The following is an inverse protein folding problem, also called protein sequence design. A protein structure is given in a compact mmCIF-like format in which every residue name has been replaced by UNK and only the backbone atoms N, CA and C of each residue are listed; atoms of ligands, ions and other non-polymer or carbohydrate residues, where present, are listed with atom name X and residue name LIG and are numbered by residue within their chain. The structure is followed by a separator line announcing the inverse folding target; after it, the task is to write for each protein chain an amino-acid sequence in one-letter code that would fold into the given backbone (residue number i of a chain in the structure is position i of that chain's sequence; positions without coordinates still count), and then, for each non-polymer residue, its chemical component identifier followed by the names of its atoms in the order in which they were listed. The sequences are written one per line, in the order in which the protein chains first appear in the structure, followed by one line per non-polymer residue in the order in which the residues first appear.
data_IF_127414242804
#
_entry.id   IF_127414242804
#
_cell.length_a   1.000
_cell.length_b   1.000
_cell.length_c   1.000
_cell.angle_alpha   90.00
_cell.angle_beta   90.00
_cell.angle_gamma   90.00
#
_symmetry.space_group_name_H-M   'P 1'
#
loop_
_entity.id
_entity.type
_entity.pdbx_description
1 polymer ?
#
# COMPACT_ATOMS: atom_id res chain seq x y z
N UNK A 1 23.69 -51.03 0.51
CA UNK A 1 24.25 -49.86 0.58
C UNK A 1 22.70 -49.57 2.00
N UNK A 2 23.40 -48.93 2.79
CA UNK A 2 22.07 -48.95 4.26
C UNK A 2 21.11 -48.77 4.20
N UNK A 3 19.96 -48.73 4.73
CA UNK A 3 18.38 -48.33 4.28
C UNK A 3 18.29 -47.08 4.79
N UNK A 4 18.51 -46.94 5.84
CA UNK A 4 19.09 -45.74 6.86
C UNK A 4 19.07 -44.25 6.01
N UNK A 5 20.01 -44.36 4.81
CA UNK A 5 20.42 -43.53 3.84
C UNK A 5 19.30 -42.90 3.29
N UNK A 6 18.80 -43.74 3.16
CA UNK A 6 17.03 -43.30 1.98
C UNK A 6 16.56 -43.03 2.81
N UNK A 7 16.10 -43.66 3.96
CA UNK A 7 15.20 -42.58 5.13
C UNK A 7 15.61 -41.12 5.58
N UNK A 8 16.70 -40.83 5.92
CA UNK A 8 17.24 -39.90 6.24
C UNK A 8 17.07 -38.69 4.67
N UNK A 9 17.29 -39.29 3.61
CA UNK A 9 17.11 -38.10 2.12
C UNK A 9 15.61 -37.72 2.22
N UNK A 10 14.87 -39.17 2.79
CA UNK A 10 13.37 -38.87 2.38
C UNK A 10 12.62 -37.52 3.22
N UNK A 11 13.06 -37.18 4.48
CA UNK A 11 13.10 -36.74 5.48
C UNK A 11 13.70 -35.46 5.70
N UNK A 12 14.63 -35.01 5.11
CA UNK A 12 14.99 -33.81 4.47
C UNK A 12 14.41 -33.12 3.37
N UNK A 13 13.84 -34.06 2.15
CA UNK A 13 12.90 -33.23 1.32
C UNK A 13 11.25 -33.16 1.66
N UNK A 14 11.25 -33.62 2.99
CA UNK A 14 9.66 -32.83 3.64
C UNK A 14 9.92 -31.92 4.43
N UNK A 15 11.21 -31.78 4.83
CA UNK A 15 11.07 -30.23 5.38
C UNK A 15 11.67 -29.01 4.67
N UNK A 16 11.92 -28.83 3.41
CA UNK A 16 12.25 -28.14 2.78
C UNK A 16 11.44 -27.18 1.96
N UNK A 17 10.32 -27.65 2.22
CA UNK A 17 8.84 -26.67 1.50
C UNK A 17 8.56 -25.45 2.75
N UNK A 18 9.98 -24.99 2.85
CA UNK A 18 9.39 -23.31 3.59
C UNK A 18 8.81 -22.69 2.39
N UNK A 19 7.37 -22.17 2.03
CA UNK A 19 7.42 -21.71 1.08
C UNK A 19 7.50 -20.14 1.26
N UNK A 20 8.61 -19.40 0.79
CA UNK A 20 8.30 -17.97 0.95
C UNK A 20 7.77 -17.79 0.43
N UNK A 21 6.60 -17.05 1.24
CA UNK A 21 5.63 -15.66 0.65
C UNK A 21 6.27 -14.40 0.99
N UNK A 22 6.07 -13.82 -0.40
CA UNK A 22 6.51 -12.29 -0.75
C UNK A 22 5.91 -11.73 0.55
N UNK A 23 5.80 -11.28 1.37
CA UNK A 23 5.32 -9.68 2.17
C UNK A 23 3.71 -9.31 1.13
N UNK A 24 2.66 -9.07 1.43
CA UNK A 24 1.21 -9.68 0.69
C UNK A 24 1.30 -7.61 0.76
N UNK A 25 2.04 -7.12 -0.10
CA UNK A 25 2.59 -5.35 -0.53
C UNK A 25 1.27 -4.92 -1.54
N UNK A 26 0.70 -3.79 -1.80
CA UNK A 26 0.53 -3.42 -2.44
C UNK A 26 1.68 -2.14 -3.50
N UNK A 27 1.18 -2.25 -4.86
CA UNK A 27 2.25 -1.73 -5.61
C UNK A 27 1.16 -0.36 -5.89
N UNK A 28 2.07 0.83 -6.28
CA UNK A 28 1.40 1.93 -6.53
C UNK A 28 2.51 2.76 -7.69
N UNK A 29 2.10 3.46 -8.81
CA UNK A 29 3.33 4.04 -9.26
C UNK A 29 2.45 5.83 -9.45
N UNK A 30 3.70 6.20 -8.71
CA UNK A 30 3.09 7.72 -8.62
C UNK A 30 3.00 8.51 -9.29
N UNK A 31 2.56 9.81 -9.49
CA UNK A 31 2.17 10.36 -10.86
C UNK A 31 3.90 11.06 -11.65
N UNK A 32 5.06 11.11 -10.24
CA UNK A 32 6.15 11.16 -10.85
C UNK A 32 6.88 10.21 -11.55
N UNK A 33 6.77 8.97 -11.45
CA UNK A 33 6.48 7.72 -12.20
C UNK A 33 7.97 6.87 -11.12
N UNK A 34 8.02 7.66 -9.92
CA UNK A 34 8.15 6.47 -8.66
C UNK A 34 7.28 4.98 -8.37
N UNK A 35 8.09 3.98 -7.73
CA UNK A 35 6.93 2.88 -7.04
C UNK A 35 6.96 3.35 -5.78
N UNK A 36 5.83 2.94 -5.58
CA UNK A 36 5.70 3.05 -4.08
C UNK A 36 5.02 1.33 -3.52
N UNK A 37 5.33 0.80 -2.47
CA UNK A 37 5.18 -0.10 -1.63
C UNK A 37 4.06 0.16 -0.38
N UNK A 38 2.70 0.03 -0.72
CA UNK A 38 1.89 0.24 0.45
C UNK A 38 1.78 -1.35 1.13
N UNK A 39 1.31 -1.06 2.69
CA UNK A 39 0.51 -2.17 3.35
C UNK A 39 -0.46 -2.04 3.47
N UNK A 40 -1.32 -3.33 3.58
CA UNK A 40 -2.70 -3.72 3.98
C UNK A 40 -2.27 -4.24 5.68
N UNK A 41 -2.86 -3.50 7.20
CA UNK A 41 -2.42 -4.04 8.16
C UNK A 41 -3.85 -4.65 8.58
N UNK A 42 -3.95 -5.95 8.49
CA UNK A 42 -4.77 -7.04 9.16
C UNK A 42 -5.35 -6.83 10.56
N UNK A 43 -4.55 -6.43 10.99
CA UNK A 43 -5.01 -6.38 12.81
C UNK A 43 -5.78 -5.11 13.05
N UNK A 44 -5.62 -4.10 12.47
CA UNK A 44 -6.49 -2.63 12.50
C UNK A 44 -7.32 -2.48 11.42
N UNK A 45 -7.28 -3.74 10.39
CA UNK A 45 -7.78 -3.45 9.17
C UNK A 45 -8.24 -2.23 8.28
N UNK A 46 -6.62 -1.50 8.11
CA UNK A 46 -6.29 -0.22 7.79
C UNK A 46 -4.68 -0.64 6.57
N UNK A 47 -5.15 0.15 5.87
CA UNK A 47 -4.53 0.30 4.33
C UNK A 47 -3.15 1.27 4.29
N UNK A 48 -2.09 1.19 4.44
CA UNK A 48 -0.97 2.40 4.11
C UNK A 48 -1.09 3.25 3.35
N UNK A 49 -1.33 4.92 3.46
CA UNK A 49 -1.63 5.66 2.07
C UNK A 49 -0.74 6.18 2.06
N UNK A 50 -0.49 6.82 0.62
CA UNK A 50 0.39 7.25 0.09
C UNK A 50 -0.09 8.77 -0.29
N UNK A 51 -0.13 9.71 -0.21
CA UNK A 51 -0.45 10.98 -1.00
C UNK A 51 0.54 11.27 -1.52
N UNK A 52 0.09 11.87 -2.64
CA UNK A 52 0.69 12.08 -3.87
C UNK A 52 0.05 13.74 -4.43
N UNK A 53 1.18 14.30 -4.68
CA UNK A 53 1.81 15.96 -5.00
C UNK A 53 1.70 16.26 -6.29
N UNK A 54 2.00 15.03 -6.93
CA UNK A 54 2.62 15.17 -8.45
C UNK A 54 3.48 15.51 -8.75
N UNK A 55 4.06 16.67 -9.51
CA UNK A 55 4.99 17.70 -9.97
C UNK A 55 4.87 18.90 -9.24
N UNK A 56 3.41 19.17 -8.56
CA UNK A 56 3.27 20.26 -7.58
C UNK A 56 4.09 20.18 -6.03
N UNK A 57 4.92 21.51 -6.33
CA UNK A 57 5.97 21.85 -4.85
C UNK A 57 4.63 22.98 -4.06
N UNK A 58 3.96 23.68 -4.29
CA UNK A 58 3.29 24.09 -3.65
C UNK A 58 2.39 23.41 -2.03
N UNK A 59 2.30 22.16 -2.14
CA UNK A 59 1.96 21.47 -1.08
C UNK A 59 0.71 21.03 -1.25
N UNK A 60 -0.14 20.95 -2.35
CA UNK A 60 -0.99 20.50 -3.10
C UNK A 60 -1.21 18.98 -3.26
N UNK A 61 -1.87 18.59 -2.67
CA UNK A 61 -2.51 16.92 -3.57
C UNK A 61 -2.72 16.75 -4.87
N UNK A 62 -2.32 16.17 -5.44
CA UNK A 62 -3.44 15.59 -6.37
C UNK A 62 -4.01 14.11 -6.71
N UNK A 63 -3.90 13.30 -5.51
CA UNK A 63 -4.48 12.14 -5.50
C UNK A 63 -3.93 11.07 -4.31
N UNK A 64 -4.21 10.27 -3.56
CA UNK A 64 -4.38 9.54 -2.56
C UNK A 64 -4.44 8.20 -2.96
N UNK A 65 -3.34 7.52 -2.84
CA UNK A 65 -3.33 5.67 -2.87
C UNK A 65 -3.45 5.04 -1.50
N UNK A 66 -4.60 3.78 -2.02
CA UNK A 66 -4.32 3.39 -0.49
C UNK A 66 -4.36 1.88 -0.66
N UNK A 67 -3.85 0.71 -0.20
CA UNK A 67 -3.74 -0.19 0.12
C UNK A 67 -4.96 -1.24 0.49
N UNK A 68 -5.99 -1.98 -0.09
CA UNK A 68 -7.19 -2.21 -0.04
C UNK A 68 -6.72 -3.58 0.89
N UNK A 69 -7.98 -4.65 1.46
CA UNK A 69 -7.63 -5.82 2.54
C UNK A 69 -7.28 -7.06 1.41
N UNK A 70 -8.05 -6.74 -0.16
CA UNK A 70 -7.39 -7.81 -1.12
C UNK A 70 -6.38 -7.15 -1.94
N UNK A 71 -4.77 -6.44 -1.09
CA UNK A 71 -3.78 -6.10 -1.88
C UNK A 71 -4.19 -5.46 -3.36
N UNK A 72 -5.43 -5.20 -3.56
CA UNK A 72 -5.05 -4.23 -4.34
C UNK A 72 -5.05 -2.29 -3.88
N UNK A 73 -4.89 -1.60 -4.51
CA UNK A 73 -4.48 -0.17 -4.89
C UNK A 73 -5.51 0.44 -5.06
N UNK A 74 -6.34 0.81 -4.13
CA UNK A 74 -7.30 2.12 -4.54
C UNK A 74 -6.97 3.46 -4.45
N UNK A 75 -6.57 4.12 -5.74
CA UNK A 75 -6.49 5.88 -6.31
C UNK A 75 -7.93 6.63 -5.80
N UNK A 76 -8.02 7.59 -5.22
CA UNK A 76 -8.68 8.73 -5.16
C UNK A 76 -8.37 9.95 -5.35
N UNK A 77 -9.11 10.59 -6.17
CA UNK A 77 -8.40 11.67 -6.92
C UNK A 77 -9.13 12.79 -6.36
N UNK A 78 -7.99 14.39 -6.24
CA UNK A 78 -8.93 15.00 -6.00
C UNK A 78 -9.95 15.94 -6.08
N UNK A 79 -10.12 15.44 -7.13
CA UNK A 79 -11.51 15.92 -8.49
C UNK A 79 -12.67 15.27 -7.80
N UNK A 80 -12.41 14.26 -7.35
CA UNK A 80 -13.47 13.61 -6.46
C UNK A 80 -14.08 13.93 -6.08
N UNK A 81 -13.95 15.12 -4.83
CA UNK A 81 -13.99 15.86 -3.30
C UNK A 81 -14.06 17.13 -3.86
N UNK A 82 -15.52 18.27 -3.20
CA UNK A 82 -15.55 18.95 -2.93
C UNK A 82 -15.20 19.81 -2.23
N UNK A 83 -13.93 19.96 -1.92
CA UNK A 83 -13.18 21.00 -0.63
C UNK A 83 -13.22 22.34 -1.14
N UNK A 84 -13.17 23.22 -0.65
CA UNK A 84 -13.48 24.46 -0.67
C UNK A 84 -12.74 25.25 0.71
N UNK A 85 -12.49 26.88 0.43
CA UNK A 85 -11.76 27.28 1.71
C UNK A 85 -12.76 27.43 2.85
N UNK A 86 -14.25 27.13 2.99
CA UNK A 86 -15.00 27.61 3.18
C UNK A 86 -15.13 25.78 4.77
N UNK A 87 -15.47 25.29 4.22
CA UNK A 87 -15.83 23.38 4.09
C UNK A 87 -14.12 23.12 4.34
N UNK A 88 -12.73 23.51 4.13
CA UNK A 88 -11.31 22.90 4.58
C UNK A 88 -11.44 22.85 6.15
N UNK A 89 -11.61 23.15 6.63
CA UNK A 89 -11.36 23.50 8.32
C UNK A 89 -12.32 22.09 9.50
N UNK A 90 -13.45 21.58 8.14
CA UNK A 90 -13.81 20.74 8.87
C UNK A 90 -13.91 19.38 8.25
N UNK A 91 -12.34 18.89 7.51
CA UNK A 91 -12.09 17.70 7.01
C UNK A 91 -10.77 17.20 8.34
N UNK A 92 -10.70 16.46 8.74
CA UNK A 92 -9.75 16.42 9.80
C UNK A 92 -8.99 15.39 9.40
N UNK A 93 -8.70 14.75 8.56
CA UNK A 93 -7.65 13.96 7.92
C UNK A 93 -7.15 14.66 6.90
N UNK A 94 -5.84 14.65 6.66
CA UNK A 94 -4.69 14.85 5.70
C UNK A 94 -5.28 15.15 3.81
N UNK A 95 -5.97 13.84 3.49
CA UNK A 95 -6.45 13.74 2.11
C UNK A 95 -8.57 13.86 2.71
N UNK A 96 -9.21 14.61 1.71
CA UNK A 96 -8.46 15.49 0.80
C UNK A 96 -8.70 16.97 1.27
N UNK A 97 -8.13 17.38 2.46
CA UNK A 97 -7.88 18.66 3.34
C UNK A 97 -6.83 19.13 2.06
N UNK A 98 -5.79 18.40 1.95
CA UNK A 98 -4.48 18.96 1.42
C UNK A 98 -4.63 18.84 -0.38
N UNK A 99 -5.99 18.65 -0.76
CA UNK A 99 -6.57 19.09 -2.48
C UNK A 99 -6.81 20.72 -2.79
N UNK A 100 -6.39 22.00 -1.82
CA UNK A 100 -6.32 22.70 -2.21
C UNK A 100 -5.56 23.94 -0.76
N UNK A 101 -5.17 24.69 -1.31
CA UNK A 101 -4.63 25.39 -0.41
C UNK A 101 -5.36 26.80 -0.43
N UNK A 102 -5.62 27.55 0.91
CA UNK A 102 -6.12 28.40 1.50
C UNK A 102 -5.14 29.16 2.87
#
# INVERSE_FOLDING_TARGET
MKPYLLLLLAAMCLYAGSEARSPQVCGYTTLDGKMVFLHYFPGIKEGEDYIDNGSGTDGVCSQRAVCQEDYSTKVESCNDYKVDCNNRGNVETVFPACCMKC
#
